data_IF_263051841732
#
_entry.id   IF_263051841732
#
_cell.length_a   1.000
_cell.length_b   1.000
_cell.length_c   1.000
_cell.angle_alpha   90.00
_cell.angle_beta   90.00
_cell.angle_gamma   90.00
#
_symmetry.space_group_name_H-M   'P 1'
#
loop_
_entity.id
_entity.type
_entity.pdbx_description
1 polymer ?
#
# COMPACT_ATOMS: atom_id res chain seq x y z
N UNK A 1 16.00 -15.10 11.84
CA UNK A 1 14.87 -14.11 12.09
C UNK A 1 15.08 -12.73 12.87
N UNK A 2 14.84 -11.74 11.57
CA UNK A 2 14.92 -10.49 12.46
C UNK A 2 14.01 -9.91 13.75
N UNK A 3 14.73 -9.33 14.75
CA UNK A 3 13.87 -8.90 15.99
C UNK A 3 13.33 -7.95 16.20
N UNK A 4 13.18 -7.09 15.75
CA UNK A 4 13.15 -5.28 15.24
C UNK A 4 12.24 -4.64 13.88
N UNK A 5 11.76 -4.19 13.85
CA UNK A 5 11.49 -3.47 12.59
C UNK A 5 12.38 -2.36 12.65
N UNK A 6 12.97 -2.20 11.42
CA UNK A 6 13.11 -1.17 10.99
C UNK A 6 13.15 -0.37 9.64
N UNK A 7 13.77 1.52 9.70
CA UNK A 7 12.76 1.73 8.44
C UNK A 7 13.16 1.23 7.12
N UNK A 8 13.91 0.07 6.79
CA UNK A 8 14.15 -0.44 5.42
C UNK A 8 13.07 -0.98 5.04
N UNK A 9 12.22 -1.50 6.58
CA UNK A 9 10.76 -2.40 6.64
C UNK A 9 9.53 -1.36 5.93
N UNK A 10 9.93 0.37 5.74
CA UNK A 10 8.58 0.95 5.18
C UNK A 10 9.53 1.86 4.20
N UNK A 11 10.33 1.22 3.27
CA UNK A 11 10.97 1.99 1.85
C UNK A 11 10.68 1.22 1.06
N UNK A 12 9.30 0.85 1.31
CA UNK A 12 8.90 0.26 -0.45
C UNK A 12 10.32 -1.18 -1.23
N UNK A 13 10.67 -1.36 -0.79
CA UNK A 13 11.61 -2.68 -1.44
C UNK A 13 11.20 -3.57 -0.85
N UNK A 14 12.62 -4.93 -0.92
CA UNK A 14 12.60 -6.42 -0.70
C UNK A 14 12.61 -6.69 0.14
N UNK A 15 12.80 -5.54 1.86
CA UNK A 15 12.50 -5.74 3.16
C UNK A 15 11.26 -5.70 3.70
N UNK A 16 10.50 -4.67 3.27
CA UNK A 16 9.31 -4.34 3.02
C UNK A 16 8.25 -5.64 2.47
N UNK A 17 8.61 -6.36 0.92
CA UNK A 17 7.77 -7.30 0.64
C UNK A 17 7.71 -8.67 1.67
N UNK A 18 8.94 -8.85 1.90
CA UNK A 18 9.33 -9.86 3.31
C UNK A 18 8.82 -10.07 4.29
N UNK A 19 8.42 -8.74 4.49
CA UNK A 19 8.01 -8.57 5.79
C UNK A 19 6.14 -8.63 5.79
N UNK A 20 5.61 -8.09 4.68
CA UNK A 20 4.35 -8.46 4.13
C UNK A 20 3.83 -9.97 3.94
N UNK A 21 4.80 -10.78 3.78
CA UNK A 21 4.82 -11.89 2.93
C UNK A 21 4.59 -12.50 3.95
N UNK A 22 5.69 -12.93 4.88
CA UNK A 22 5.81 -13.43 6.07
C UNK A 22 5.28 -13.35 7.20
N UNK A 23 5.06 -12.20 7.53
CA UNK A 23 4.37 -11.44 9.14
C UNK A 23 2.85 -11.07 8.80
N UNK A 24 2.17 -10.88 7.43
CA UNK A 24 1.01 -10.21 7.75
C UNK A 24 0.07 -10.96 7.01
N UNK A 25 0.42 -11.71 5.74
CA UNK A 25 -0.41 -12.43 4.93
C UNK A 25 -1.28 -13.41 5.41
N UNK A 26 -0.20 -14.08 6.23
CA UNK A 26 -0.45 -15.09 6.48
C UNK A 26 -2.05 -15.19 7.85
N UNK A 27 -2.36 -14.22 8.52
CA UNK A 27 -3.07 -14.05 9.38
C UNK A 27 -4.30 -13.88 8.82
N UNK A 28 -4.04 -13.55 7.05
CA UNK A 28 -5.66 -12.58 6.59
C UNK A 28 -6.25 -13.65 4.94
N UNK A 29 -7.18 -14.67 6.25
CA UNK A 29 -7.62 -15.50 5.11
C UNK A 29 -8.49 -15.26 3.96
N UNK A 30 -8.91 -15.40 2.96
CA UNK A 30 -9.80 -14.50 1.75
C UNK A 30 -10.05 -15.41 0.80
N UNK A 31 -11.60 -15.02 0.88
CA UNK A 31 -12.48 -16.05 -0.03
C UNK A 31 -13.46 -15.42 -0.75
N UNK A 32 -13.33 -15.34 -1.91
CA UNK A 32 -14.42 -15.17 -3.07
C UNK A 32 -14.06 -13.22 -2.96
N UNK A 33 -12.76 -12.74 -3.00
CA UNK A 33 -12.57 -11.39 -3.80
C UNK A 33 -12.27 -11.56 -4.81
N UNK A 34 -12.46 -10.77 -5.69
CA UNK A 34 -11.75 -10.74 -7.42
C UNK A 34 -10.06 -10.60 -7.38
N UNK A 35 -9.91 -9.51 -6.99
CA UNK A 35 -8.49 -8.64 -6.18
C UNK A 35 -7.93 -8.86 -4.75
N UNK A 36 -7.58 -10.11 -4.21
CA UNK A 36 -7.41 -10.40 -2.90
C UNK A 36 -5.97 -9.84 -2.30
N UNK A 37 -5.62 -9.55 -1.44
CA UNK A 37 -4.09 -8.76 -0.52
C UNK A 37 -3.47 -9.23 -0.80
N UNK A 38 -3.64 -11.01 -0.97
CA UNK A 38 -2.37 -11.88 -1.31
C UNK A 38 -1.81 -11.45 -2.84
N UNK A 39 -2.56 -11.31 -3.34
CA UNK A 39 -2.19 -10.30 -4.97
C UNK A 39 -1.12 -9.18 -4.40
N UNK A 40 -1.17 -8.63 -3.55
CA UNK A 40 -0.21 -7.84 -3.75
C UNK A 40 -0.07 -6.34 -4.30
N UNK A 41 -1.11 -6.20 -5.08
CA UNK A 41 -1.48 -4.96 -6.01
C UNK A 41 -1.97 -3.80 -5.51
N UNK A 42 -1.82 -2.61 -6.05
CA UNK A 42 -2.03 -1.42 -5.80
C UNK A 42 -3.94 -1.41 -5.16
N UNK A 43 -4.84 -1.99 -5.56
CA UNK A 43 -6.46 -2.03 -5.02
C UNK A 43 -6.36 -3.45 -5.00
N UNK A 44 -7.14 -3.08 -3.62
CA UNK A 44 -8.07 -4.88 -3.28
C UNK A 44 -9.68 -4.59 -4.48
N UNK A 45 -10.33 -5.40 -4.96
CA UNK A 45 -11.40 -5.36 -5.70
C UNK A 45 -12.52 -6.39 -5.19
N UNK A 46 -13.41 -5.64 -4.71
CA UNK A 46 -14.69 -6.33 -4.18
C UNK A 46 -15.96 -5.80 -4.89
N UNK A 47 -16.69 -7.07 -4.91
CA UNK A 47 -18.52 -7.07 -5.99
C UNK A 47 -17.88 -5.14 -6.51
N UNK A 48 -16.83 -5.27 -7.79
CA UNK A 48 -17.14 -4.23 -8.57
C UNK A 48 -16.59 -3.26 -7.91
N UNK A 49 -15.79 -2.78 -6.62
CA UNK A 49 -15.61 -1.76 -5.99
C UNK A 49 -14.02 -1.98 -6.13
N UNK A 50 -13.51 -1.30 -6.74
CA UNK A 50 -11.94 -0.51 -6.68
C UNK A 50 -11.59 0.07 -4.87
N UNK A 51 -10.63 -0.44 -4.10
CA UNK A 51 -10.37 -0.12 -2.70
C UNK A 51 -9.01 -0.01 -2.53
N UNK A 52 -8.60 1.14 -2.54
CA UNK A 52 -6.68 1.07 -2.04
C UNK A 52 -7.38 2.12 -0.52
N UNK A 53 -5.43 1.92 0.02
CA UNK A 53 -5.96 3.25 0.90
C UNK A 53 -4.20 3.46 0.90
N UNK A 54 -3.75 4.84 1.68
CA UNK A 54 -2.62 4.49 1.48
C UNK A 54 -2.32 5.90 2.67
N UNK A 55 -0.91 5.74 3.70
CA UNK A 55 -0.84 6.88 4.63
C UNK A 55 0.39 7.27 4.18
N UNK A 56 0.73 8.45 4.33
CA UNK A 56 2.21 9.49 3.94
C UNK A 56 2.40 10.67 5.22
N UNK A 57 4.25 10.20 5.01
CA UNK A 57 4.65 10.81 6.43
C UNK A 57 5.81 11.46 5.78
N UNK A 58 5.89 12.07 4.58
CA UNK A 58 6.99 12.86 3.97
C UNK A 58 6.52 14.33 4.82
N UNK A 59 8.43 14.46 4.93
CA UNK A 59 8.96 15.78 5.51
C UNK A 59 9.73 16.10 4.17
N UNK A 60 9.98 17.50 4.31
CA UNK A 60 8.85 18.99 5.25
C UNK A 60 7.37 18.45 4.68
N UNK A 61 6.29 19.00 4.90
CA UNK A 61 4.95 19.14 4.89
C UNK A 61 4.61 19.79 3.72
N UNK A 62 6.15 20.98 3.29
CA UNK A 62 5.44 21.64 1.60
C UNK A 62 6.95 21.56 1.00
N UNK A 63 7.20 20.95 -0.22
CA UNK A 63 8.17 21.18 -0.44
C UNK A 63 7.73 22.02 -2.26
N UNK A 64 8.70 21.72 -3.10
CA UNK A 64 8.90 22.53 -4.13
C UNK A 64 8.16 21.30 -5.52
N UNK A 65 7.00 22.14 -5.74
CA UNK A 65 6.15 20.88 -6.42
C UNK A 65 4.91 20.49 -5.47
N UNK A 66 4.68 20.42 -4.46
CA UNK A 66 3.95 19.65 -3.71
C UNK A 66 3.73 20.01 -2.33
N UNK A 67 2.63 19.48 -1.54
CA UNK A 67 2.72 19.34 -0.06
C UNK A 67 2.05 17.49 0.14
N UNK A 68 2.02 17.50 1.30
CA UNK A 68 1.36 16.01 2.06
C UNK A 68 0.40 16.35 1.61
N UNK A 69 -0.95 16.92 1.30
CA UNK A 69 -2.15 16.99 0.68
C UNK A 69 -2.30 16.94 -0.52
N UNK A 70 -1.97 17.18 -1.79
CA UNK A 70 -1.55 16.94 -2.53
C UNK A 70 -0.96 15.34 -2.83
N UNK A 71 0.29 15.43 -1.88
CA UNK A 71 0.34 13.81 -2.21
C UNK A 71 -0.17 12.45 -1.86
N UNK A 72 -1.15 12.98 -0.90
CA UNK A 72 -2.27 11.93 -0.31
C UNK A 72 -3.11 11.87 -1.39
N UNK A 73 -4.05 13.08 -2.09
CA UNK A 73 -4.56 12.92 -2.83
C UNK A 73 -4.05 12.51 -4.41
N UNK A 74 -2.79 12.51 -4.49
CA UNK A 74 -2.69 12.46 -5.89
C UNK A 74 -2.27 10.55 -5.60
N UNK A 75 -1.70 10.17 -4.97
CA UNK A 75 -1.34 8.55 -4.27
C UNK A 75 -2.40 7.75 -4.17
N UNK A 76 -3.08 7.76 -3.49
CA UNK A 76 -4.65 7.39 -3.57
C UNK A 76 -5.40 6.75 -5.00
N UNK A 77 -5.46 8.55 -5.45
CA UNK A 77 -5.76 8.99 -6.66
C UNK A 77 -5.38 7.60 -7.98
N UNK A 78 -3.35 7.89 -8.07
CA UNK A 78 -3.65 7.06 -8.94
C UNK A 78 -3.33 5.37 -8.50
N UNK A 79 -3.30 4.71 -7.56
CA UNK A 79 -3.73 3.65 -7.22
C UNK A 79 -4.81 2.79 -7.70
N UNK A 80 -6.14 4.06 -7.68
CA UNK A 80 -7.40 3.47 -8.38
C UNK A 80 -6.99 3.65 -9.75
N UNK A 81 -6.10 4.57 -10.46
CA UNK A 81 -6.57 4.63 -11.95
C UNK A 81 -5.85 3.76 -12.70
N UNK A 82 -4.87 3.37 -11.75
CA UNK A 82 -3.99 1.84 -12.25
C UNK A 82 -5.10 0.67 -12.38
N UNK A 83 -5.63 0.36 -11.70
CA UNK A 83 -6.65 -0.38 -11.51
C UNK A 83 -8.04 -0.27 -12.78
N UNK A 84 -7.71 0.81 -13.73
CA UNK A 84 -9.04 0.65 -14.23
C UNK A 84 -9.93 1.52 -13.36
N UNK A 85 -10.23 2.04 -12.89
CA UNK A 85 -11.72 2.91 -12.27
C UNK A 85 -11.39 4.30 -11.76
#
# INVERSE_FOLDING_TARGET
>A
MEKRIKLSHGAGGELMDRLIKEKMLKYFVQKNIDVPLSSLDDSAVIDDIVFTTDSHTVKPLFFPGGDIGSLAVSGTVNDIAVMGA
#
